data_IF_281926840171
#
_entry.id   IF_281926840171
#
_cell.length_a   1.000
_cell.length_b   1.000
_cell.length_c   1.000
_cell.angle_alpha   90.00
_cell.angle_beta   90.00
_cell.angle_gamma   90.00
#
_symmetry.space_group_name_H-M   'P 1'
#
loop_
_entity.id
_entity.type
_entity.pdbx_description
1 polymer ?
#
# COMPACT_ATOMS: atom_id res chain seq x y z
N UNK A 1 -7.49 14.30 23.04
CA UNK A 1 -6.50 14.13 23.52
C UNK A 1 -6.66 12.27 23.62
N UNK A 2 -5.94 11.73 23.09
CA UNK A 2 -5.64 10.16 23.59
C UNK A 2 -5.63 9.71 25.17
N UNK A 3 -6.75 8.69 25.21
CA UNK A 3 -6.24 8.45 26.36
C UNK A 3 -5.51 6.44 26.31
N UNK A 4 -4.82 6.05 26.13
CA UNK A 4 -4.63 4.68 25.85
C UNK A 4 -4.69 3.89 27.27
N UNK A 5 -5.02 2.38 26.79
CA UNK A 5 -4.99 1.39 28.47
C UNK A 5 -4.51 0.00 27.27
N UNK A 6 -3.77 -0.45 28.26
CA UNK A 6 -2.98 -1.66 27.75
C UNK A 6 -3.71 -2.90 28.59
N UNK A 7 -4.20 -4.01 27.35
CA UNK A 7 -5.00 -4.94 28.08
C UNK A 7 -4.66 -6.23 27.04
N UNK A 8 -3.36 -7.11 26.90
CA UNK A 8 -2.53 -7.97 26.35
C UNK A 8 -2.91 -9.01 26.84
N UNK A 9 -3.56 -10.18 26.34
CA UNK A 9 -3.07 -11.63 26.65
C UNK A 9 -2.42 -11.73 27.38
N UNK A 10 -0.74 -11.52 27.48
CA UNK A 10 0.50 -11.38 28.72
C UNK A 10 0.13 -11.23 30.00
N UNK A 11 -0.87 -9.73 30.26
CA UNK A 11 -1.14 -9.18 31.05
C UNK A 11 0.00 -7.80 30.96
N UNK A 12 0.67 -7.64 30.01
CA UNK A 12 2.10 -6.69 30.01
C UNK A 12 2.33 -6.59 28.85
N UNK A 13 3.55 -5.72 28.30
CA UNK A 13 4.23 -5.83 27.49
C UNK A 13 4.67 -7.19 27.32
N UNK A 14 4.74 -7.22 25.92
CA UNK A 14 5.90 -8.33 25.45
C UNK A 14 6.70 -8.45 25.22
N UNK A 15 8.00 -9.41 25.82
CA UNK A 15 9.59 -9.40 25.37
C UNK A 15 9.68 -9.43 23.96
N UNK A 16 10.01 -8.56 23.16
CA UNK A 16 10.63 -8.44 21.88
C UNK A 16 12.05 -8.42 21.91
N UNK A 17 12.50 -9.08 20.20
CA UNK A 17 13.79 -8.33 20.16
C UNK A 17 14.65 -7.40 20.45
N UNK A 18 15.63 -6.90 20.94
CA UNK A 18 15.89 -5.84 21.25
C UNK A 18 17.17 -5.13 20.16
N UNK A 19 17.47 -6.23 19.48
CA UNK A 19 17.68 -6.05 17.72
C UNK A 19 17.23 -6.08 16.55
N UNK A 20 17.36 -5.53 15.20
CA UNK A 20 16.70 -6.09 14.10
C UNK A 20 17.73 -4.74 13.03
N UNK A 21 17.14 -5.67 11.92
CA UNK A 21 18.08 -5.28 10.36
C UNK A 21 17.67 -4.17 10.27
N UNK A 22 18.01 -2.96 9.59
CA UNK A 22 17.41 -1.67 8.72
C UNK A 22 17.95 -1.90 7.44
N UNK A 23 17.27 -2.18 6.34
CA UNK A 23 17.71 -2.22 4.97
C UNK A 23 17.59 -1.08 3.97
N UNK A 24 18.83 -1.24 3.50
CA UNK A 24 18.75 0.05 2.27
C UNK A 24 18.07 0.00 0.96
N UNK A 25 16.89 1.45 0.91
CA UNK A 25 15.97 1.49 -0.01
C UNK A 25 16.86 2.49 -1.08
N UNK A 26 16.95 2.27 -1.86
CA UNK A 26 17.75 3.01 -3.39
C UNK A 26 16.89 4.09 -3.59
N UNK A 27 17.43 5.21 -3.88
CA UNK A 27 16.55 6.00 -4.14
C UNK A 27 17.19 6.53 -5.73
N UNK A 28 16.17 6.33 -6.52
CA UNK A 28 16.20 6.61 -8.12
C UNK A 28 15.97 8.71 -8.05
N UNK A 29 17.24 9.09 -8.08
CA UNK A 29 16.78 10.56 -8.44
C UNK A 29 16.71 10.69 -10.33
N UNK A 30 16.38 12.43 -10.16
CA UNK A 30 16.73 12.39 -11.48
C UNK A 30 17.63 11.74 -12.23
N UNK A 31 16.92 11.31 -13.49
CA UNK A 31 17.79 11.17 -14.67
C UNK A 31 17.48 11.71 -15.99
N UNK A 32 18.10 12.33 -16.74
CA UNK A 32 18.47 12.46 -18.19
C UNK A 32 17.31 11.57 -19.08
N UNK A 33 17.77 10.63 -18.79
CA UNK A 33 16.71 9.05 -19.72
C UNK A 33 15.48 8.81 -18.91
N UNK A 34 15.11 9.56 -17.60
CA UNK A 34 13.96 9.02 -16.76
C UNK A 34 12.46 9.44 -17.88
N UNK A 35 12.33 10.73 -18.55
CA UNK A 35 10.71 10.07 -19.44
C UNK A 35 10.60 9.35 -20.83
N UNK A 36 12.29 9.13 -20.92
CA UNK A 36 12.41 8.28 -22.11
C UNK A 36 12.24 6.74 -21.77
N UNK A 37 12.78 6.23 -20.68
CA UNK A 37 12.13 4.71 -20.10
C UNK A 37 10.98 4.69 -19.19
N UNK A 38 9.95 6.10 -18.75
CA UNK A 38 8.49 6.20 -18.62
C UNK A 38 7.96 5.70 -19.69
N UNK A 39 7.95 6.62 -20.89
CA UNK A 39 7.67 6.34 -22.13
C UNK A 39 7.85 4.77 -23.08
N UNK A 40 8.51 4.63 -22.46
CA UNK A 40 8.74 2.84 -22.79
C UNK A 40 8.04 1.86 -21.82
N UNK A 41 7.84 2.18 -20.90
CA UNK A 41 6.84 1.65 -19.46
C UNK A 41 5.66 1.87 -20.19
N UNK A 42 5.10 3.14 -19.89
CA UNK A 42 3.60 3.30 -20.58
C UNK A 42 3.35 2.63 -22.25
N UNK A 43 4.08 2.54 -23.31
CA UNK A 43 4.20 1.72 -23.96
C UNK A 43 3.71 0.54 -23.56
N UNK A 44 4.59 -0.15 -22.74
CA UNK A 44 4.79 -1.87 -22.64
C UNK A 44 2.78 -1.83 -22.12
N UNK A 45 2.17 -0.97 -21.21
CA UNK A 45 1.37 -0.64 -20.85
C UNK A 45 0.04 -0.56 -21.61
N UNK A 46 0.27 -0.22 -23.18
CA UNK A 46 -0.39 -0.31 -24.25
C UNK A 46 -0.54 1.33 -24.35
N UNK A 47 -0.14 2.12 -24.10
CA UNK A 47 0.18 3.45 -24.11
C UNK A 47 1.32 4.29 -25.38
N UNK A 48 0.64 4.90 -26.44
CA UNK A 48 0.94 5.23 -27.54
C UNK A 48 1.35 6.76 -27.16
N UNK A 49 0.28 7.32 -26.89
CA UNK A 49 0.52 9.04 -26.98
C UNK A 49 1.61 9.32 -26.79
N UNK A 50 2.06 11.04 -27.13
CA UNK A 50 2.86 11.37 -26.22
C UNK A 50 2.35 12.07 -24.89
N UNK A 51 3.69 12.18 -23.77
CA UNK A 51 3.03 12.36 -22.65
C UNK A 51 2.58 13.84 -22.07
N UNK A 52 1.53 14.06 -21.60
CA UNK A 52 1.66 15.71 -20.82
C UNK A 52 2.32 15.89 -19.41
N UNK A 53 3.43 16.32 -19.73
CA UNK A 53 3.74 17.10 -17.95
C UNK A 53 2.54 17.24 -17.35
N UNK A 54 2.69 16.87 -15.91
CA UNK A 54 1.54 17.15 -15.11
C UNK A 54 2.87 17.92 -14.23
N UNK A 55 3.63 17.65 -13.67
CA UNK A 55 4.77 18.41 -12.97
C UNK A 55 5.99 17.48 -13.35
N UNK A 56 6.98 18.50 -12.62
CA UNK A 56 8.40 17.77 -12.51
C UNK A 56 8.69 16.29 -12.44
N UNK A 57 7.68 15.51 -12.36
CA UNK A 57 8.00 14.36 -12.17
C UNK A 57 7.14 13.18 -12.69
N UNK A 58 5.97 14.08 -12.66
CA UNK A 58 4.50 13.38 -13.39
C UNK A 58 4.36 13.52 -14.29
N UNK A 59 4.64 12.57 -15.55
CA UNK A 59 3.84 12.69 -16.84
C UNK A 59 2.30 11.78 -16.87
N UNK A 60 1.61 12.40 -18.06
CA UNK A 60 0.43 11.64 -18.11
C UNK A 60 0.06 11.13 -19.62
N UNK A 61 -0.22 9.91 -19.55
CA UNK A 61 -0.34 9.29 -21.28
C UNK A 61 -1.82 9.13 -21.14
N UNK A 62 -2.30 9.27 -21.88
CA UNK A 62 -4.16 8.63 -22.52
C UNK A 62 -4.14 7.45 -23.54
N UNK A 63 -5.27 7.00 -23.73
CA UNK A 63 -5.28 6.15 -25.02
C UNK A 63 -5.59 6.52 -25.91
N UNK A 64 -6.49 7.83 -25.63
CA UNK A 64 -7.68 8.53 -26.71
C UNK A 64 -8.74 7.01 -27.06
N UNK A 65 -8.95 6.41 -26.07
CA UNK A 65 -10.37 6.03 -26.23
C UNK A 65 -11.06 6.80 -25.28
N UNK A 66 -12.87 6.24 -25.72
CA UNK A 66 -13.66 6.83 -24.74
C UNK A 66 -14.74 5.53 -24.48
N UNK A 67 -14.46 5.51 -22.89
CA UNK A 67 -13.99 6.30 -21.97
C UNK A 67 -12.74 5.93 -22.04
N UNK A 68 -11.89 7.04 -21.97
CA UNK A 68 -10.53 7.20 -21.85
C UNK A 68 -9.82 6.76 -20.47
N UNK A 69 -8.44 5.53 -21.05
CA UNK A 69 -7.71 5.77 -19.86
C UNK A 69 -6.74 6.68 -19.64
N UNK A 70 -6.32 7.20 -18.13
CA UNK A 70 -5.44 7.47 -18.32
C UNK A 70 -3.87 6.65 -17.34
N UNK A 71 -3.08 7.33 -17.55
CA UNK A 71 -2.29 6.91 -16.81
C UNK A 71 -0.58 7.61 -16.75
N UNK A 72 -0.68 7.50 -15.06
CA UNK A 72 0.29 8.76 -14.58
C UNK A 72 1.46 8.25 -14.14
N UNK A 73 2.57 8.55 -14.76
CA UNK A 73 3.72 8.15 -14.07
C UNK A 73 4.91 8.75 -13.61
N UNK A 74 5.38 8.59 -12.17
CA UNK A 74 6.78 9.17 -12.02
C UNK A 74 8.20 8.90 -12.46
N UNK A 75 8.41 9.39 -13.46
CA UNK A 75 9.38 9.42 -14.21
C UNK A 75 10.65 8.99 -13.72
N UNK A 76 11.06 8.99 -12.15
CA UNK A 76 11.94 8.89 -11.21
C UNK A 76 12.17 7.59 -11.42
N UNK A 77 10.83 7.46 -10.50
CA UNK A 77 10.47 5.61 -9.71
C UNK A 77 10.03 4.43 -10.34
N UNK A 78 9.56 5.11 -11.72
CA UNK A 78 8.49 4.12 -12.12
C UNK A 78 7.11 3.65 -11.44
N UNK A 79 6.99 4.20 -10.58
CA UNK A 79 5.51 4.82 -9.94
C UNK A 79 4.36 4.94 -10.95
N UNK A 80 3.06 4.06 -10.44
CA UNK A 80 1.96 4.87 -11.82
C UNK A 80 0.92 4.86 -11.13
N UNK A 81 0.15 5.48 -11.34
CA UNK A 81 -1.40 5.01 -11.41
C UNK A 81 -1.55 5.02 -13.01
N UNK A 82 -2.73 3.84 -12.94
CA UNK A 82 -3.87 3.50 -14.37
C UNK A 82 -5.00 4.05 -13.45
N UNK A 83 -5.95 4.53 -14.35
CA UNK A 83 -7.28 4.94 -14.03
C UNK A 83 -7.73 5.17 -15.32
N UNK A 84 -8.87 4.02 -15.65
CA UNK A 84 -9.50 4.06 -16.38
C UNK A 84 -11.36 5.18 -15.98
N UNK A 85 -12.14 5.26 -16.74
CA UNK A 85 -12.89 6.48 -16.63
C UNK A 85 -14.25 5.78 -16.61
N UNK A 86 -14.07 4.94 -15.90
CA UNK A 86 -15.32 3.98 -15.50
C UNK A 86 -16.45 4.73 -14.93
N UNK A 87 -16.92 5.73 -14.49
CA UNK A 87 -17.84 6.48 -14.16
C UNK A 87 -18.71 7.02 -15.63
N UNK A 88 -18.36 6.98 -16.13
CA UNK A 88 -18.67 7.51 -18.11
C UNK A 88 -18.87 5.72 -18.79
N UNK A 89 -19.29 4.62 -17.88
CA UNK A 89 -18.97 3.49 -18.45
C UNK A 89 -20.32 2.95 -18.16
N UNK A 90 -21.60 2.49 -17.97
CA UNK A 90 -22.29 1.83 -17.64
C UNK A 90 -22.58 -0.06 -17.27
N UNK A 91 -22.09 0.21 -18.84
CA UNK A 91 -21.63 -1.87 -18.62
C UNK A 91 -20.63 -2.49 -17.13
N UNK A 92 -19.69 -1.37 -17.29
CA UNK A 92 -18.50 -1.86 -16.31
C UNK A 92 -18.97 -1.23 -14.90
N UNK A 93 -20.02 -0.71 -14.60
CA UNK A 93 -20.56 -0.01 -13.06
C UNK A 93 -21.75 -1.51 -12.66
N UNK A 94 -22.41 -1.82 -13.88
CA UNK A 94 -23.75 -2.74 -13.51
C UNK A 94 -22.73 -3.85 -13.45
N UNK A 95 -21.92 -4.47 -14.17
CA UNK A 95 -21.57 -6.11 -14.47
C UNK A 95 -21.36 -6.23 -13.27
N UNK A 96 -21.96 -7.56 -13.00
CA UNK A 96 -22.12 -8.50 -11.63
C UNK A 96 -20.88 -9.67 -11.54
N UNK A 97 -20.01 -9.90 -12.42
CA UNK A 97 -19.56 -11.23 -12.82
C UNK A 97 -18.15 -10.13 -12.28
N UNK A 98 -17.91 -10.02 -11.53
CA UNK A 98 -17.06 -9.85 -10.21
C UNK A 98 -15.75 -10.78 -9.86
N UNK A 99 -14.78 -11.12 -10.28
CA UNK A 99 -13.37 -11.75 -9.56
C UNK A 99 -13.35 -12.30 -8.39
N UNK A 100 -13.67 -13.06 -7.74
CA UNK A 100 -14.01 -13.97 -6.35
C UNK A 100 -12.44 -13.57 -6.00
N UNK A 101 -12.33 -13.80 -4.85
CA UNK A 101 -10.91 -12.71 -4.16
C UNK A 101 -9.33 -13.88 -4.68
N UNK A 102 -9.33 -15.36 -4.59
CA UNK A 102 -8.17 -15.51 -5.15
C UNK A 102 -8.07 -15.00 -6.89
N UNK A 103 -8.83 -14.90 -7.41
CA UNK A 103 -8.87 -15.04 -8.75
C UNK A 103 -8.60 -13.32 -9.03
N UNK A 104 -9.12 -12.53 -7.96
CA UNK A 104 -8.74 -10.95 -8.12
C UNK A 104 -7.27 -11.24 -8.01
N UNK A 105 -6.98 -11.21 -7.01
CA UNK A 105 -5.34 -11.91 -6.56
C UNK A 105 -4.05 -12.09 -7.74
N UNK A 106 -5.22 -12.89 -8.42
CA UNK A 106 -3.87 -14.21 -9.41
C UNK A 106 -4.23 -13.36 -10.54
N UNK A 107 -4.96 -12.18 -10.81
CA UNK A 107 -5.28 -11.64 -11.92
C UNK A 107 -4.61 -10.46 -11.91
N UNK A 108 -4.43 -9.69 -10.77
CA UNK A 108 -3.29 -8.65 -10.22
C UNK A 108 -2.15 -9.46 -10.23
N UNK A 109 -1.64 -10.35 -9.56
CA UNK A 109 -0.24 -10.70 -9.91
C UNK A 109 0.40 -11.11 -11.89
N UNK A 110 -1.08 -11.33 -12.21
CA UNK A 110 -0.41 -12.35 -13.81
C UNK A 110 -0.17 -10.86 -14.28
N UNK A 111 -1.05 -9.61 -14.50
CA UNK A 111 -0.90 -8.49 -14.70
C UNK A 111 0.76 -7.80 -14.65
N UNK A 112 0.84 -7.93 -12.95
CA UNK A 112 2.71 -7.43 -12.59
C UNK A 112 3.28 -8.20 -13.51
N UNK A 113 3.43 -9.44 -13.47
CA UNK A 113 4.42 -10.81 -13.81
C UNK A 113 4.45 -9.77 -15.48
N UNK A 114 3.61 -9.98 -16.22
CA UNK A 114 3.61 -9.65 -18.07
C UNK A 114 4.13 -8.12 -17.99
N UNK A 115 3.35 -7.65 -17.41
CA UNK A 115 4.91 -6.40 -17.42
C UNK A 115 6.36 -6.01 -16.92
N UNK A 116 6.62 -7.49 -15.98
CA UNK A 116 8.02 -7.79 -15.38
C UNK A 116 7.77 -6.59 -14.25
N UNK A 117 6.87 -6.56 -13.03
CA UNK A 117 6.90 -5.43 -12.46
C UNK A 117 6.59 -6.62 -10.97
N UNK A 118 6.68 -8.44 -11.37
CA UNK A 118 6.32 -8.99 -10.07
C UNK A 118 7.64 -9.38 -9.74
N UNK A 119 7.35 -8.95 -7.88
CA UNK A 119 9.14 -9.06 -7.78
C UNK A 119 8.74 -10.15 -6.82
N UNK A 120 9.97 -10.75 -5.67
CA UNK A 120 9.40 -11.85 -5.32
C UNK A 120 8.72 -11.89 -3.86
N UNK A 121 9.41 -10.73 -3.34
CA UNK A 121 8.09 -10.21 -2.38
C UNK A 121 6.50 -10.39 -2.57
N UNK A 122 6.22 -9.66 -3.72
CA UNK A 122 4.29 -9.49 -3.79
C UNK A 122 4.20 -10.68 -4.53
N UNK A 123 5.00 -11.40 -5.22
CA UNK A 123 4.77 -12.92 -5.63
C UNK A 123 4.30 -13.55 -4.68
N UNK A 124 5.14 -13.92 -3.33
CA UNK A 124 4.96 -14.82 -2.16
C UNK A 124 3.62 -13.98 -0.94
N UNK A 125 3.75 -12.47 -1.22
CA UNK A 125 2.82 -11.49 -0.39
C UNK A 125 1.51 -12.06 -0.46
N UNK A 126 0.58 -11.34 0.58
CA UNK A 126 -0.47 -11.87 0.75
C UNK A 126 -1.44 -10.72 0.12
N UNK A 127 -2.93 -10.85 0.07
CA UNK A 127 -3.70 -10.11 -0.41
C UNK A 127 -4.87 -9.56 0.69
N UNK A 128 -4.97 -8.56 0.40
CA UNK A 128 -6.59 -8.04 1.24
C UNK A 128 -7.80 -7.55 0.02
N UNK A 129 -9.17 -7.81 0.62
CA UNK A 129 -10.12 -7.29 -0.50
C UNK A 129 -10.86 -6.53 0.32
N UNK A 130 -11.64 -5.14 -0.88
CA UNK A 130 -12.40 -4.89 -0.13
C UNK A 130 -13.11 -4.65 -1.61
N UNK A 131 -14.90 -5.12 -0.72
CA UNK A 131 -15.60 -4.62 -2.04
C UNK A 131 -16.34 -3.03 -2.32
N UNK A 132 -16.79 -2.68 -2.93
CA UNK A 132 -17.43 -1.55 -3.25
C UNK A 132 -18.32 -1.38 -3.97
N UNK A 133 -19.18 -0.42 -3.43
CA UNK A 133 -20.33 0.40 -4.60
C UNK A 133 -20.40 1.31 -4.99
N UNK A 134 -20.63 1.53 -5.97
CA UNK A 134 -20.83 2.59 -6.80
C UNK A 134 -22.07 3.51 -6.73
N UNK A 135 -21.67 4.75 -6.50
CA UNK A 135 -22.93 5.96 -6.05
C UNK A 135 -22.55 7.14 -6.90
N UNK A 136 -23.48 7.06 -8.25
CA UNK A 136 -22.90 8.62 -8.96
C UNK A 136 -23.13 9.86 -8.30
N UNK A 137 -22.55 10.96 -8.57
CA UNK A 137 -21.14 10.62 -9.50
C UNK A 137 -20.15 10.19 -8.38
N UNK A 138 -18.91 8.83 -8.87
CA UNK A 138 -17.73 9.20 -8.67
C UNK A 138 -17.89 8.88 -7.02
N UNK A 139 -18.67 8.32 -6.43
CA UNK A 139 -18.73 7.94 -4.62
C UNK A 139 -18.27 6.11 -4.95
N UNK A 140 -17.30 5.69 -4.17
CA UNK A 140 -17.37 4.44 -4.22
C UNK A 140 -17.33 4.03 -2.32
N UNK A 141 -18.29 3.78 -2.12
CA UNK A 141 -18.07 3.12 -0.40
C UNK A 141 -18.33 1.57 0.04
N UNK A 142 -18.01 1.02 0.91
CA UNK A 142 -17.79 -0.60 1.30
C UNK A 142 -19.11 -1.12 0.80
N UNK A 143 -18.83 -2.18 0.27
CA UNK A 143 -20.32 -3.08 0.22
C UNK A 143 -20.13 -4.40 1.22
N UNK A 144 -20.93 -4.94 2.01
CA UNK A 144 -20.72 -5.72 3.16
C UNK A 144 -20.55 -7.41 2.40
N UNK A 145 -20.43 -7.41 0.95
CA UNK A 145 -20.19 -8.50 0.39
C UNK A 145 -20.13 -8.54 -1.05
N UNK A 146 -19.67 -9.54 -1.74
CA UNK A 146 -18.48 -9.73 -3.12
C UNK A 146 -20.63 -9.43 -4.02
N UNK A 147 -21.76 -9.92 -3.92
CA UNK A 147 -22.65 -10.16 -3.88
C UNK A 147 -23.49 -8.76 -4.38
N UNK A 148 -22.77 -7.99 -3.11
CA UNK A 148 -23.52 -6.38 -2.98
C UNK A 148 -22.81 -5.20 -3.56
N UNK A 149 -21.79 -5.91 -4.38
CA UNK A 149 -20.40 -4.87 -4.77
C UNK A 149 -20.50 -4.72 -6.64
N UNK A 150 -19.93 -3.86 -6.96
CA UNK A 150 -19.87 -3.35 -8.48
C UNK A 150 -18.39 -3.43 -8.64
N UNK A 151 -17.53 -2.96 -7.77
CA UNK A 151 -15.99 -3.66 -7.98
C UNK A 151 -15.75 -4.04 -6.71
N UNK A 152 -14.28 -4.85 -7.26
CA UNK A 152 -13.58 -5.73 -6.09
C UNK A 152 -11.91 -4.54 -6.09
N UNK A 153 -11.72 -4.31 -4.71
CA UNK A 153 -10.23 -3.65 -4.87
C UNK A 153 -9.82 -5.20 -4.16
N UNK A 154 -8.18 -5.37 -4.98
CA UNK A 154 -7.46 -6.14 -4.45
C UNK A 154 -6.30 -5.42 -3.92
N UNK A 155 -6.11 -5.66 -2.87
CA UNK A 155 -4.78 -4.60 -2.04
C UNK A 155 -4.02 -6.02 -1.61
N UNK A 156 -2.49 -5.40 -2.55
CA UNK A 156 -1.56 -6.41 -2.19
C UNK A 156 0.09 -5.69 -1.30
N UNK A 157 0.13 -6.60 -0.52
CA UNK A 157 1.46 -6.31 0.14
C UNK A 157 2.17 -7.41 0.09
N UNK A 158 3.37 -6.50 0.59
CA UNK A 158 4.54 -7.40 0.30
C UNK A 158 4.70 -8.91 1.53
N UNK A 159 5.34 -10.17 1.02
CA UNK A 159 5.75 -10.76 2.40
C UNK A 159 6.33 -10.10 3.35
N UNK A 160 6.65 -10.42 4.55
CA UNK A 160 7.56 -10.76 5.43
C UNK A 160 8.44 -10.67 5.77
N UNK A 161 9.45 -10.00 6.04
CA UNK A 161 10.99 -10.06 6.03
C UNK A 161 11.62 -10.25 7.35
N UNK A 162 12.36 -11.25 7.24
CA UNK A 162 13.24 -11.42 8.85
C UNK A 162 11.87 -12.12 9.69
N UNK A 163 11.02 -12.36 9.18
CA UNK A 163 9.71 -12.68 9.80
C UNK A 163 8.61 -12.06 10.46
N UNK A 164 8.97 -10.19 10.07
CA UNK A 164 8.17 -9.05 10.38
C UNK A 164 7.69 -9.24 9.16
N UNK A 165 6.13 -8.39 9.83
CA UNK A 165 5.33 -8.08 8.53
C UNK A 165 5.73 -6.75 7.96
N UNK A 166 5.74 -6.16 6.75
CA UNK A 166 6.08 -4.74 6.29
C UNK A 166 4.89 -4.20 6.06
N UNK A 167 4.62 -3.02 6.97
CA UNK A 167 3.58 -2.29 6.68
C UNK A 167 3.61 -1.04 6.10
N UNK A 168 2.31 -1.06 5.54
CA UNK A 168 2.54 0.93 4.99
C UNK A 168 1.84 1.95 5.67
N UNK A 169 1.42 2.80 5.33
CA UNK A 169 1.61 4.68 6.73
C UNK A 169 0.14 3.77 7.30
N UNK A 170 -0.95 3.63 6.40
CA UNK A 170 -1.95 2.59 6.76
C UNK A 170 -2.26 1.06 6.14
N UNK A 171 -1.94 0.20 7.52
CA UNK A 171 -1.91 -1.29 6.74
C UNK A 171 -3.69 -1.55 5.97
N UNK A 172 -4.59 -0.46 6.51
CA UNK A 172 -6.01 -0.92 5.68
C UNK A 172 -5.79 -0.29 3.90
N UNK A 173 -4.71 0.54 4.12
CA UNK A 173 -4.60 0.39 2.30
C UNK A 173 -2.93 -0.01 2.17
N UNK A 174 -3.40 -0.40 0.92
CA UNK A 174 -1.78 -1.58 0.14
C UNK A 174 -1.16 0.05 -0.32
N UNK A 175 -0.06 -0.37 -0.57
CA UNK A 175 0.90 0.50 -1.94
C UNK A 175 0.52 0.20 -3.27
N UNK A 176 0.08 -1.36 -3.02
CA UNK A 176 -0.15 -1.69 -4.96
C UNK A 176 -1.59 -1.99 -4.71
N UNK A 177 -2.42 -1.85 -5.44
CA UNK A 177 -3.75 -1.99 -5.38
C UNK A 177 -4.56 -2.00 -7.00
N UNK A 178 -5.56 -2.79 -6.98
CA UNK A 178 -5.68 -3.18 -8.40
C UNK A 178 -7.40 -2.87 -7.99
N UNK A 179 -8.21 -2.15 -8.69
CA UNK A 179 -9.54 -2.44 -8.97
C UNK A 179 -10.46 -3.30 -10.17
N UNK A 180 -11.00 -4.20 -9.77
CA UNK A 180 -11.96 -5.07 -10.48
C UNK A 180 -13.01 -4.62 -10.79
N UNK A 181 -13.48 -5.08 -12.27
CA UNK A 181 -14.87 -4.96 -12.64
C UNK A 181 -15.73 -6.04 -12.95
N UNK A 182 -16.94 -6.49 -13.12
CA UNK A 182 -17.26 -7.71 -13.62
C UNK A 182 -17.11 -7.60 -15.01
N UNK A 183 -16.94 -6.71 -15.89
CA UNK A 183 -16.38 -6.75 -17.12
C UNK A 183 -15.24 -7.86 -17.61
N UNK A 184 -15.07 -8.60 -18.39
CA UNK A 184 -14.42 -9.85 -18.86
C UNK A 184 -13.46 -9.18 -19.96
N UNK A 185 -13.80 -8.32 -20.73
CA UNK A 185 -13.16 -7.48 -21.94
C UNK A 185 -11.79 -7.04 -21.10
N UNK A 186 -10.79 -6.85 -21.67
CA UNK A 186 -9.36 -6.51 -21.74
C UNK A 186 -9.65 -5.27 -21.85
N UNK A 187 -8.63 -4.17 -21.05
CA UNK A 187 -8.90 -3.06 -20.72
C UNK A 187 -10.05 -2.58 -19.65
N UNK A 188 -11.22 -3.42 -19.41
CA UNK A 188 -12.25 -2.68 -18.64
C UNK A 188 -12.26 -3.67 -17.72
N UNK A 189 -11.16 -4.84 -17.49
CA UNK A 189 -11.58 -6.04 -16.06
C UNK A 189 -11.06 -4.96 -15.18
N UNK A 190 -9.61 -4.65 -15.26
CA UNK A 190 -9.00 -3.81 -14.44
C UNK A 190 -9.47 -2.43 -14.58
N UNK A 191 -10.05 -1.32 -13.62
CA UNK A 191 -10.58 -0.06 -14.12
C UNK A 191 -9.38 1.07 -13.13
N UNK A 192 -8.37 0.13 -12.18
CA UNK A 192 -7.82 0.91 -11.26
C UNK A 192 -6.59 0.26 -10.89
N UNK A 193 -5.33 0.79 -11.41
CA UNK A 193 -3.92 0.48 -10.40
C UNK A 193 -3.32 1.54 -10.12
N UNK A 194 -2.91 1.52 -8.85
CA UNK A 194 -2.09 1.91 -8.14
C UNK A 194 -1.25 0.91 -7.96
N UNK A 195 0.38 1.09 -8.20
CA UNK A 195 1.72 0.60 -8.14
C UNK A 195 2.45 1.64 -8.05
N UNK A 196 2.75 1.74 -6.42
CA UNK A 196 3.60 2.64 -5.43
C UNK A 196 5.17 1.44 -4.50
N UNK A 197 5.93 1.29 -5.62
CA UNK A 197 6.73 0.17 -4.96
C UNK A 197 8.30 0.79 -4.88
N UNK A 198 8.66 0.41 -3.65
CA UNK A 198 10.09 0.64 -3.55
C UNK A 198 11.51 -0.21 -3.41
N UNK A 199 12.41 -0.75 -4.25
CA UNK A 199 12.95 -1.64 -3.92
C UNK A 199 13.85 -1.73 -2.74
N UNK A 200 13.81 -2.91 -1.98
CA UNK A 200 14.42 -2.84 -0.83
C UNK A 200 15.74 -3.99 -1.17
N UNK A 201 17.02 -3.58 -0.60
CA UNK A 201 18.18 -4.07 -1.03
C UNK A 201 18.14 -4.83 0.28
N UNK A 202 17.85 -6.20 0.21
CA UNK A 202 18.06 -7.29 1.17
C UNK A 202 19.57 -7.72 1.68
N UNK A 203 20.15 -7.49 1.21
CA UNK A 203 21.59 -8.09 1.72
C UNK A 203 22.54 -6.69 1.85
N UNK A 204 21.92 -5.68 1.88
CA UNK A 204 22.21 -4.08 2.44
C UNK A 204 21.57 -3.72 3.49
N UNK A 205 22.43 -4.10 4.60
CA UNK A 205 21.41 -4.00 5.46
C UNK A 205 22.66 -3.63 6.97
N UNK A 206 22.12 -2.78 7.96
CA UNK A 206 23.15 -2.93 9.30
C UNK A 206 22.05 -3.08 10.57
N UNK A 207 22.54 -3.85 11.58
CA UNK A 207 22.09 -4.18 12.67
C UNK A 207 21.77 -3.27 14.02
N UNK A 208 20.90 -2.53 14.62
CA UNK A 208 20.23 -1.23 15.33
C UNK A 208 19.82 -1.94 16.09
N UNK A 209 20.28 -1.39 17.79
CA UNK A 209 19.87 -2.01 18.62
C UNK A 209 18.77 -0.71 18.87
N UNK A 210 17.58 -2.00 19.58
CA UNK A 210 15.69 -1.29 19.51
C UNK A 210 15.60 -0.58 20.66
N UNK A 211 14.97 0.36 21.00
CA UNK A 211 14.41 0.88 21.93
C UNK A 211 13.41 -0.49 22.41
N UNK A 212 13.13 -0.97 23.98
CA UNK A 212 12.34 -1.67 24.36
C UNK A 212 10.98 -1.86 24.53
N UNK A 213 9.78 -2.05 24.50
CA UNK A 213 8.57 -2.34 24.25
C UNK A 213 7.75 -1.20 25.26
N UNK A 214 8.18 -1.18 27.06
CA UNK A 214 7.85 0.19 27.42
C UNK A 214 8.14 1.55 27.07
N UNK A 215 9.92 1.65 26.77
CA UNK A 215 10.17 3.01 26.35
C UNK A 215 8.81 3.43 24.99
N UNK A 216 8.99 2.59 23.79
CA UNK A 216 7.95 2.18 23.02
C UNK A 216 6.52 2.78 23.29
N UNK A 217 5.86 1.57 24.19
CA UNK A 217 4.18 2.35 24.79
C UNK A 217 4.64 3.92 25.14
N UNK A 218 5.72 4.10 26.10
CA UNK A 218 5.80 5.86 26.49
C UNK A 218 5.39 6.69 25.83
N UNK A 219 6.18 6.60 24.76
CA UNK A 219 6.18 7.23 23.36
C UNK A 219 4.86 7.30 22.92
N UNK A 220 3.90 6.61 22.70
CA UNK A 220 2.64 5.89 22.31
C UNK A 220 2.01 7.08 23.12
N UNK A 221 1.48 6.84 24.76
CA UNK A 221 1.25 7.17 25.63
C UNK A 221 1.66 9.07 25.39
N UNK A 222 2.59 9.45 25.40
CA UNK A 222 3.36 10.81 25.29
C UNK A 222 2.87 11.53 23.96
N UNK A 223 1.95 10.62 23.18
CA UNK A 223 1.72 11.47 21.66
C UNK A 223 2.46 11.69 20.43
N UNK A 224 4.01 10.53 20.93
CA UNK A 224 5.00 10.47 20.20
C UNK A 224 5.01 9.53 18.62
N UNK A 225 3.59 8.77 19.06
CA UNK A 225 2.95 7.63 18.03
C UNK A 225 2.68 8.22 17.44
N UNK A 226 2.40 7.88 15.56
CA UNK A 226 1.72 7.94 14.34
C UNK A 226 0.78 6.71 14.69
N UNK A 227 -0.54 7.75 14.56
CA UNK A 227 -1.81 7.03 14.15
C UNK A 227 -2.08 6.56 12.53
N UNK A 228 -1.80 4.92 12.37
CA UNK A 228 -1.89 4.37 11.81
C UNK A 228 -3.34 4.22 10.88
N UNK A 229 -4.30 3.60 11.78
CA UNK A 229 -5.86 4.06 11.90
C UNK A 229 -6.16 4.31 13.12
N UNK A 230 -7.22 5.05 13.23
CA UNK A 230 -8.21 5.35 14.67
C UNK A 230 -9.48 4.37 14.69
N UNK A 231 -9.72 3.59 13.85
CA UNK A 231 -10.54 3.35 14.04
C UNK A 231 -11.93 3.89 14.19
N UNK A 232 -13.03 2.84 15.08
CA UNK A 232 -13.67 3.75 15.50
C UNK A 232 -13.94 3.53 16.76
N UNK A 233 -13.18 4.76 17.16
CA UNK A 233 -12.19 5.27 18.44
C UNK A 233 -12.74 6.66 18.43
N UNK A 234 -13.69 7.46 18.14
CA UNK A 234 -13.88 8.62 18.12
C UNK A 234 -13.79 8.98 19.26
N UNK A 235 -14.46 8.24 20.56
CA UNK A 235 -14.58 9.10 21.66
C UNK A 235 -13.01 9.23 22.54
N UNK A 236 -11.92 8.62 21.67
CA UNK A 236 -10.64 8.93 22.34
C UNK A 236 -9.87 8.05 22.98
N UNK A 237 -10.36 6.89 23.75
CA UNK A 237 -10.55 5.88 24.62
C UNK A 237 -9.94 4.52 23.60
N UNK A 238 -8.68 4.23 23.96
CA UNK A 238 -7.60 3.73 23.29
C UNK A 238 -7.46 2.21 24.00
N UNK A 239 -7.89 0.83 23.51
CA UNK A 239 -7.17 -0.07 24.41
C UNK A 239 -6.51 -1.03 23.45
N UNK A 240 -4.96 -1.35 24.00
CA UNK A 240 -4.27 -1.95 22.98
C UNK A 240 -4.55 -3.47 23.38
N UNK A 241 -4.58 -4.38 22.60
CA UNK A 241 -4.29 -5.84 22.74
C UNK A 241 -3.21 -6.15 22.50
N UNK A 242 -2.38 -5.97 21.53
CA UNK A 242 -0.86 -6.34 21.07
C UNK A 242 -0.57 -5.28 20.72
N UNK A 243 0.88 -6.03 20.87
CA UNK A 243 2.11 -5.45 20.54
C UNK A 243 2.85 -6.04 19.71
N UNK A 244 3.31 -5.72 18.56
CA UNK A 244 4.65 -6.14 18.01
C UNK A 244 5.46 -5.76 16.92
N UNK A 245 6.66 -5.95 16.56
CA UNK A 245 7.46 -5.54 15.50
C UNK A 245 7.12 -5.62 14.24
N UNK A 246 7.07 -5.00 12.97
CA UNK A 246 7.37 -4.82 11.79
C UNK A 246 7.97 -4.06 11.10
N UNK A 247 8.24 -4.01 9.71
CA UNK A 247 8.79 -2.71 8.75
C UNK A 247 7.90 -1.53 8.56
N UNK A 248 7.96 -0.25 8.60
CA UNK A 248 7.22 0.32 7.91
C UNK A 248 8.07 0.77 6.49
N UNK A 249 6.80 0.40 5.59
CA UNK A 249 6.67 1.30 3.88
C UNK A 249 5.97 2.17 3.77
N UNK A 250 6.92 3.54 3.25
CA UNK A 250 6.64 4.54 3.33
C UNK A 250 5.67 4.54 2.11
N UNK A 251 4.85 5.61 1.64
CA UNK A 251 4.61 5.85 0.05
C UNK A 251 5.24 7.12 0.06
N UNK A 252 6.07 7.78 0.67
CA UNK A 252 7.11 8.55 -0.40
C UNK A 252 8.67 7.77 0.03
N UNK A 253 8.98 8.36 -1.23
CA UNK A 253 10.95 8.01 -1.45
C UNK A 253 11.66 7.82 -0.02
N UNK A 254 11.89 6.64 0.86
CA UNK A 254 12.74 6.99 2.38
C UNK A 254 14.01 6.01 1.47
N UNK A 255 14.92 6.29 2.54
CA UNK A 255 16.66 6.15 2.32
C UNK A 255 16.64 4.26 2.83
N UNK A 256 15.39 3.78 4.10
CA UNK A 256 16.21 2.76 5.01
C UNK A 256 14.73 2.72 5.48
N UNK A 257 14.82 0.57 4.81
CA UNK A 257 13.27 -0.12 5.42
C UNK A 257 13.39 -0.01 7.05
N UNK A 258 13.03 0.33 7.75
CA UNK A 258 13.03 0.70 9.29
C UNK A 258 12.46 -0.08 10.20
N UNK A 259 12.35 -0.75 11.23
CA UNK A 259 11.50 -1.83 12.27
C UNK A 259 10.67 -0.41 13.03
N UNK A 260 9.36 -0.78 13.48
CA UNK A 260 8.72 0.17 13.83
C UNK A 260 7.47 -1.30 15.17
N UNK A 261 7.38 -0.51 15.97
CA UNK A 261 6.55 -0.99 16.99
C UNK A 261 5.29 -0.86 16.63
N UNK A 262 4.00 -2.13 16.68
CA UNK A 262 3.06 -1.79 16.20
C UNK A 262 2.24 -2.16 17.47
N UNK A 263 0.95 -1.47 17.21
CA UNK A 263 0.10 -1.01 18.24
C UNK A 263 -1.06 -1.49 17.98
N UNK A 264 -1.95 -2.75 18.35
CA UNK A 264 -3.21 -2.67 17.42
C UNK A 264 -3.86 -3.04 18.80
N UNK A 265 -4.92 -2.48 18.89
CA UNK A 265 -6.48 -2.35 19.46
C UNK A 265 -7.54 -2.33 18.84
N UNK A 266 -8.81 -2.40 20.11
CA UNK A 266 -10.07 -2.57 19.55
C UNK A 266 -10.66 -1.52 18.67
N UNK A 267 -11.30 -1.95 17.84
CA UNK A 267 -12.25 -1.24 16.72
C UNK A 267 -11.60 -1.09 15.85
N UNK A 268 -10.47 -1.66 15.36
CA UNK A 268 -9.17 -1.77 14.33
C UNK A 268 -8.40 -0.53 14.44
N UNK A 269 -8.01 -0.08 15.85
CA UNK A 269 -7.24 1.11 16.28
C UNK A 269 -5.34 0.26 16.13
N UNK A 270 -4.49 0.85 15.17
CA UNK A 270 -3.48 1.04 14.83
C UNK A 270 -2.47 1.65 15.08
N UNK A 271 -1.18 2.03 15.72
CA UNK A 271 -0.50 2.90 16.20
C UNK A 271 0.99 2.30 16.35
N UNK A 272 1.81 3.30 15.51
CA UNK A 272 3.00 2.76 15.05
C UNK A 272 4.35 4.22 16.11
N UNK A 273 5.46 3.47 16.18
CA UNK A 273 6.77 4.13 16.67
C UNK A 273 7.60 3.23 16.38
N UNK A 274 8.44 4.62 15.90
CA UNK A 274 9.89 3.54 15.47
C UNK A 274 10.54 2.91 16.61
N UNK A 275 11.15 1.67 16.11
CA UNK A 275 11.78 0.98 16.25
C UNK A 275 13.38 1.36 17.01
N UNK A 276 13.72 1.73 16.59
CA UNK A 276 15.33 2.26 16.12
C UNK A 276 15.65 3.11 17.33
N UNK A 277 16.26 2.43 18.52
CA UNK A 277 16.68 3.88 19.36
C UNK A 277 17.25 5.12 18.98
N UNK A 278 16.70 6.42 19.67
CA UNK A 278 17.10 7.45 19.32
C UNK A 278 18.71 8.34 19.25
N UNK A 279 19.06 7.74 19.85
CA UNK A 279 20.62 7.86 19.61
C UNK A 279 21.56 7.49 18.34
N UNK A 280 20.77 6.52 17.98
CA UNK A 280 21.18 6.25 16.03
C UNK A 280 20.62 6.16 15.09
N UNK A 281 19.18 7.23 15.86
CA UNK A 281 18.69 8.14 14.24
C UNK A 281 18.92 9.68 14.47
N UNK A 282 19.66 9.84 13.20
CA UNK A 282 20.27 11.34 12.81
C UNK A 282 18.88 12.50 12.64
#
# INVERSE_FOLDING_TARGET
KLNYRLETIQGGLPKLTEIAKVFFIPKEGPNLLALQRATQEAKRLGFSSEPQQINETIYRWNNGATPSTTLDININTGNFHLLYAYENDAEVINSQDLPANQQAAQEAKNFLDAQGLLTADLATGSAEFVYLKYSSPNNLSLATSLSEADFVRANLFRADLDGLKILPPNPKNSLISFLFSGVRTLGRRIVEINYNYYPIERETFATYPLKNAQTAWQEMQGGKGYIANLGQNENGNIVIRNVSLAYYDADQPQNFLQPIYVFEGDNNFIGFVPAVANQWTE
#
